data_IF_847424576680
#
_entry.id   IF_847424576680
#
_cell.length_a   1.000
_cell.length_b   1.000
_cell.length_c   1.000
_cell.angle_alpha   90.00
_cell.angle_beta   90.00
_cell.angle_gamma   90.00
#
_symmetry.space_group_name_H-M   'P 1'
#
loop_
_entity.id
_entity.type
_entity.pdbx_description
1 polymer ?
#
# COMPACT_ATOMS: atom_id res chain seq x y z
N UNK A 1 -25.24 -3.50 -5.57
CA UNK A 1 -24.07 -4.93 -5.09
C UNK A 1 -22.71 -4.31 -5.44
N UNK A 2 -21.95 -3.99 -5.09
CA UNK A 2 -20.85 -3.82 -5.26
C UNK A 2 -20.39 -4.87 -6.01
N UNK A 3 -19.24 -5.03 -6.80
CA UNK A 3 -18.37 -6.30 -7.10
C UNK A 3 -17.61 -6.85 -6.24
N UNK A 4 -16.65 -7.51 -6.70
CA UNK A 4 -15.84 -8.88 -6.09
C UNK A 4 -14.39 -7.82 -5.28
N UNK A 5 -14.25 -6.77 -6.72
CA UNK A 5 -13.05 -5.95 -6.66
C UNK A 5 -13.48 -4.88 -5.97
N UNK A 6 -14.42 -4.52 -6.00
CA UNK A 6 -14.30 -2.65 -5.06
C UNK A 6 -14.66 -3.19 -3.46
N UNK A 7 -14.77 -4.97 -3.43
CA UNK A 7 -15.16 -5.05 -1.92
C UNK A 7 -13.86 -5.92 -1.53
N UNK A 8 -12.85 -5.80 -2.54
CA UNK A 8 -11.46 -6.25 -2.09
C UNK A 8 -10.83 -5.34 -2.07
N UNK A 9 -10.88 -3.95 -2.73
CA UNK A 9 -9.90 -2.69 -2.81
C UNK A 9 -10.46 -1.95 -1.44
N UNK A 10 -11.88 -2.27 -1.41
CA UNK A 10 -12.19 -1.98 0.26
C UNK A 10 -11.82 -2.09 1.47
N UNK A 11 -11.44 -3.94 1.02
CA UNK A 11 -10.85 -4.36 2.17
C UNK A 11 -9.30 -3.87 2.37
N UNK A 12 -8.75 -3.91 1.58
CA UNK A 12 -7.15 -3.63 1.63
C UNK A 12 -6.96 -2.19 2.39
N UNK A 13 -7.53 -1.30 1.78
CA UNK A 13 -7.71 0.07 2.67
C UNK A 13 -8.18 -0.10 3.73
N UNK A 14 -8.99 -0.59 4.46
CA UNK A 14 -9.50 -1.21 5.78
C UNK A 14 -8.85 -1.43 6.24
N UNK A 15 -8.08 -2.43 6.14
CA UNK A 15 -6.97 -3.17 7.29
C UNK A 15 -6.46 -2.07 7.84
N UNK A 16 -5.99 -2.64 9.38
CA UNK A 16 -5.18 -2.40 10.24
C UNK A 16 -3.70 -2.12 9.82
N UNK A 17 -3.47 -2.54 9.17
CA UNK A 17 -1.87 -2.44 8.29
C UNK A 17 -1.67 -1.45 7.62
N UNK A 18 -2.79 -0.72 7.11
CA UNK A 18 -2.78 0.10 5.80
C UNK A 18 -3.16 0.97 6.71
N UNK A 19 -4.37 1.12 7.96
CA UNK A 19 -4.53 2.71 8.76
C UNK A 19 -3.59 2.69 9.42
N UNK A 20 -2.67 2.12 9.65
CA UNK A 20 -0.83 1.95 10.64
C UNK A 20 -0.15 2.55 9.76
N UNK A 21 -0.12 2.51 8.88
CA UNK A 21 0.82 2.89 7.53
C UNK A 21 0.33 4.46 6.92
N UNK A 22 -0.99 4.68 7.38
CA UNK A 22 -1.68 5.98 6.79
C UNK A 22 -1.86 6.96 8.14
N UNK A 23 -0.84 6.69 9.13
CA UNK A 23 -1.65 7.30 10.59
C UNK A 23 -0.10 8.01 11.29
N UNK A 24 0.23 9.37 11.21
CA UNK A 24 1.49 9.72 12.10
C UNK A 24 1.77 9.33 13.76
N UNK A 25 0.68 8.34 13.84
CA UNK A 25 -0.07 8.22 15.57
C UNK A 25 1.33 7.19 15.93
N UNK A 26 1.96 6.03 15.01
CA UNK A 26 2.53 5.23 15.09
C UNK A 26 3.64 5.14 15.68
N UNK A 27 4.99 4.57 15.80
CA UNK A 27 6.62 4.39 15.98
C UNK A 27 6.76 3.82 14.46
N UNK A 28 8.00 3.97 14.15
CA UNK A 28 9.01 3.59 13.09
C UNK A 28 8.68 1.78 12.84
N UNK A 29 8.83 1.49 13.75
CA UNK A 29 8.80 0.06 14.32
C UNK A 29 7.13 -0.99 13.69
N UNK A 30 6.69 0.13 14.29
CA UNK A 30 4.86 -0.23 13.99
C UNK A 30 4.38 -0.41 12.91
N UNK A 31 5.02 1.13 12.02
CA UNK A 31 4.76 1.14 10.45
C UNK A 31 5.37 0.42 10.10
N UNK A 32 6.98 -0.29 9.99
CA UNK A 32 7.41 -1.26 9.61
C UNK A 32 7.22 -2.70 9.31
N UNK A 33 6.11 -3.05 10.56
CA UNK A 33 5.78 -4.42 10.86
C UNK A 33 4.81 -4.49 10.27
N UNK A 34 3.34 -3.29 10.39
CA UNK A 34 2.25 -2.84 9.48
C UNK A 34 2.96 -3.14 7.90
N UNK A 35 4.01 -2.18 7.47
CA UNK A 35 3.84 -2.41 6.05
C UNK A 35 4.46 -3.44 5.40
N UNK A 36 5.19 -4.52 5.76
CA UNK A 36 5.64 -5.71 5.93
C UNK A 36 4.64 -6.98 5.66
N UNK A 37 3.20 -6.48 7.12
CA UNK A 37 2.21 -7.28 6.94
C UNK A 37 1.41 -7.14 5.74
N UNK A 38 1.23 -6.10 5.63
CA UNK A 38 0.38 -5.63 4.29
C UNK A 38 1.13 -5.95 3.16
N UNK A 39 1.94 -5.91 2.59
CA UNK A 39 2.52 -6.24 1.34
C UNK A 39 2.66 -7.72 1.48
N UNK A 40 2.66 -8.67 2.51
CA UNK A 40 2.31 -10.20 2.76
C UNK A 40 0.96 -10.05 1.83
N UNK A 41 -0.26 -9.40 2.36
CA UNK A 41 -1.40 -9.54 2.12
C UNK A 41 -1.26 -9.38 0.49
N UNK A 42 -1.07 -8.30 -0.27
CA UNK A 42 -0.77 -7.93 -1.57
C UNK A 42 -0.33 -8.78 -1.97
N UNK A 43 0.82 -10.16 -2.11
CA UNK A 43 1.27 -11.02 -2.32
C UNK A 43 0.50 -12.51 -2.12
N UNK A 44 -0.17 -12.16 -1.38
CA UNK A 44 -1.64 -13.76 -1.08
C UNK A 44 -2.52 -13.49 -2.09
N UNK A 45 -2.77 -12.02 -2.35
CA UNK A 45 -3.89 -11.69 -3.21
C UNK A 45 -3.53 -11.96 -4.70
N UNK A 46 -2.34 -11.66 -4.98
CA UNK A 46 -1.98 -12.10 -6.47
C UNK A 46 -1.65 -13.39 -6.35
N UNK A 47 -1.33 -14.29 -5.26
CA UNK A 47 -1.48 -15.71 -5.66
C UNK A 47 -2.54 -16.57 -5.14
N UNK A 48 -4.06 -16.04 -5.26
CA UNK A 48 -4.91 -16.25 -4.95
C UNK A 48 -6.51 -15.78 -5.97
N UNK A 49 -5.66 -14.48 -7.01
CA UNK A 49 -6.70 -13.91 -7.80
C UNK A 49 -6.81 -14.57 -9.18
N UNK A 50 -7.54 -15.29 -9.28
CA UNK A 50 -7.53 -15.87 -11.02
C UNK A 50 -8.12 -14.05 -12.09
N UNK A 51 -8.53 -13.98 -11.57
CA UNK A 51 -8.85 -12.61 -12.75
C UNK A 51 -7.86 -11.67 -12.45
N UNK A 52 -7.53 -11.68 -14.05
CA UNK A 52 -6.01 -10.69 -13.99
C UNK A 52 -6.39 -9.53 -14.04
N UNK A 53 -7.68 -8.75 -14.62
CA UNK A 53 -8.93 -7.73 -14.69
C UNK A 53 -8.42 -6.86 -13.29
N UNK A 54 -9.37 -8.01 -12.54
CA UNK A 54 -9.56 -7.88 -11.16
C UNK A 54 -8.13 -7.27 -10.00
N UNK A 55 -7.04 -8.27 -10.51
CA UNK A 55 -5.58 -7.87 -10.01
C UNK A 55 -5.13 -6.86 -10.60
N UNK A 56 -5.21 -6.73 -11.87
CA UNK A 56 -5.10 -5.24 -12.27
C UNK A 56 -5.21 -4.04 -11.60
N UNK A 57 -6.64 -4.14 -11.33
CA UNK A 57 -7.28 -3.25 -10.82
C UNK A 57 -6.75 -2.78 -9.26
N UNK A 58 -7.06 -3.66 -8.77
CA UNK A 58 -6.29 -4.06 -7.10
C UNK A 58 -5.43 -3.38 -7.02
N UNK A 59 -4.44 -3.56 -7.78
CA UNK A 59 -2.70 -3.43 -7.85
C UNK A 59 -2.59 -1.47 -7.96
N UNK A 60 -3.53 -1.26 -8.96
CA UNK A 60 -3.20 -0.17 -9.69
C UNK A 60 -3.75 0.80 -8.85
N UNK A 61 -5.09 0.81 -7.82
CA UNK A 61 -5.41 1.28 -7.14
C UNK A 61 -4.38 1.82 -5.70
N UNK A 62 -4.01 0.90 -5.21
CA UNK A 62 -3.31 0.31 -4.09
C UNK A 62 -1.97 1.24 -4.48
N UNK A 63 -1.53 0.71 -5.38
CA UNK A 63 -0.14 2.19 -5.75
C UNK A 63 -0.79 3.11 -5.86
N UNK A 64 -1.64 3.59 -6.34
CA UNK A 64 -2.34 5.14 -6.32
C UNK A 64 -2.04 5.65 -4.81
N UNK A 65 -2.65 4.97 -4.04
CA UNK A 65 -3.01 5.70 -2.53
C UNK A 65 -1.73 5.20 -1.55
N UNK A 66 -0.92 4.44 -2.24
CA UNK A 66 0.79 4.55 -1.50
C UNK A 66 1.42 5.34 -1.92
N UNK A 67 1.63 5.83 -3.22
CA UNK A 67 2.16 7.34 -3.60
C UNK A 67 1.67 8.10 -3.60
N UNK A 68 0.36 8.43 -3.41
CA UNK A 68 -0.33 9.76 -1.98
C UNK A 68 0.82 9.59 -0.64
N UNK A 69 0.71 8.72 -0.11
CA UNK A 69 1.60 8.72 1.03
C UNK A 69 2.90 8.97 1.10
N UNK A 70 3.89 8.41 0.12
CA UNK A 70 4.85 8.94 -0.35
C UNK A 70 4.99 10.25 -0.31
N UNK A 71 4.10 11.12 -1.27
CA UNK A 71 4.10 11.89 -1.67
C UNK A 71 3.99 13.39 -0.30
N UNK A 72 3.12 12.81 0.48
CA UNK A 72 3.02 13.57 1.54
C UNK A 72 4.36 13.38 2.13
N UNK A 73 4.88 12.24 2.80
CA UNK A 73 6.25 11.86 3.57
C UNK A 73 7.27 12.83 3.13
N UNK A 74 7.20 12.76 1.97
CA UNK A 74 8.77 13.62 1.13
C UNK A 74 8.08 15.52 1.22
N UNK A 75 7.11 15.87 1.30
CA UNK A 75 6.32 17.25 1.83
C UNK A 75 6.46 17.73 3.39
N UNK A 76 6.51 16.83 4.26
CA UNK A 76 6.90 16.95 5.21
C UNK A 76 8.45 17.19 6.17
N UNK A 77 8.98 16.86 4.88
CA UNK A 77 10.52 17.33 5.38
C UNK A 77 11.21 15.83 5.89
N UNK A 78 10.43 14.87 6.86
CA UNK A 78 10.86 13.75 6.97
C UNK A 78 11.56 12.42 5.68
N UNK A 79 11.31 12.49 4.70
CA UNK A 79 11.64 11.99 3.76
C UNK A 79 12.97 12.45 3.17
N UNK A 80 13.89 12.82 3.82
CA UNK A 80 15.84 12.37 3.75
C UNK A 80 16.12 11.59 2.72
N UNK A 81 15.45 11.55 1.43
CA UNK A 81 15.78 10.49 0.11
C UNK A 81 16.81 9.43 0.08
N UNK A 82 15.80 8.05 0.33
CA UNK A 82 15.73 7.25 -0.70
C UNK A 82 16.21 7.27 -2.05
N UNK A 83 16.22 8.11 -2.36
CA UNK A 83 16.81 8.61 -3.39
C UNK A 83 17.82 7.73 -4.52
N UNK A 84 18.85 6.94 -3.59
CA UNK A 84 19.96 6.20 -3.94
C UNK A 84 19.61 5.17 -5.12
N UNK A 85 18.08 4.52 -4.82
CA UNK A 85 18.10 3.29 -5.36
C UNK A 85 17.40 2.93 -6.53
N UNK A 86 16.41 3.75 -7.21
CA UNK A 86 15.88 4.08 -8.26
C UNK A 86 16.01 5.21 -9.49
N UNK A 87 17.55 5.35 -9.05
CA UNK A 87 18.53 6.46 -10.09
C UNK A 87 19.14 5.51 -11.12
N UNK A 88 19.17 4.25 -10.95
CA UNK A 88 20.69 3.55 -12.08
C UNK A 88 19.71 2.98 -12.84
N UNK A 89 19.30 3.53 -14.15
CA UNK A 89 19.05 3.03 -15.33
C UNK A 89 17.15 2.07 -15.88
#
# INVERSE_FOLDING_TARGET
MLNLEDMIMLRLTQTEDFKTINSSCYTKEQVQKASENFMKRIIALCDAEDDAISLFRILRYTRFRLQTLQAVYLMNGEGKKCIGAALCH
#
